data_IF_791589019207
#
_entry.id   IF_791589019207
#
_cell.length_a   1.000
_cell.length_b   1.000
_cell.length_c   1.000
_cell.angle_alpha   90.00
_cell.angle_beta   90.00
_cell.angle_gamma   90.00
#
_symmetry.space_group_name_H-M   'P 1'
#
loop_
_entity.id
_entity.type
_entity.pdbx_description
1 polymer ?
#
# COMPACT_ATOMS: atom_id res chain seq x y z
N UNK A 1 -38.90 -26.77 73.42
CA UNK A 1 -38.37 -25.77 72.51
C UNK A 1 -36.54 -25.81 72.36
N UNK A 2 -35.81 -27.20 73.08
CA UNK A 2 -34.80 -27.46 72.33
C UNK A 2 -34.31 -27.69 70.79
N UNK A 3 -35.74 -28.66 70.56
CA UNK A 3 -35.37 -29.20 69.14
C UNK A 3 -35.74 -28.67 68.64
N UNK A 4 -36.16 -27.59 68.64
CA UNK A 4 -36.24 -26.41 66.92
C UNK A 4 -35.52 -25.56 66.64
N UNK A 5 -34.59 -25.00 68.04
CA UNK A 5 -33.30 -24.55 67.98
C UNK A 5 -32.15 -25.72 67.35
N UNK A 6 -32.25 -26.87 68.07
CA UNK A 6 -31.21 -27.74 67.43
C UNK A 6 -31.19 -27.93 65.75
N UNK A 7 -32.85 -27.90 65.06
CA UNK A 7 -33.07 -28.09 63.53
C UNK A 7 -31.93 -26.92 62.94
N UNK A 8 -32.46 -25.44 63.56
CA UNK A 8 -32.38 -24.04 62.61
C UNK A 8 -30.63 -23.69 62.83
N UNK A 9 -29.95 -24.74 63.83
CA UNK A 9 -28.62 -24.22 63.90
C UNK A 9 -27.76 -25.22 63.21
N UNK A 10 -28.57 -26.64 62.87
CA UNK A 10 -27.64 -27.48 61.63
C UNK A 10 -27.99 -27.08 60.03
N UNK A 11 -28.90 -26.62 59.96
CA UNK A 11 -29.00 -25.73 58.76
C UNK A 11 -28.33 -25.06 58.18
N UNK A 12 -28.58 -23.70 58.91
CA UNK A 12 -27.29 -22.39 59.30
C UNK A 12 -25.82 -23.19 59.40
N UNK A 13 -25.78 -24.16 59.76
CA UNK A 13 -24.33 -24.76 59.80
C UNK A 13 -23.99 -25.20 58.36
N UNK A 14 -25.05 -26.42 57.90
CA UNK A 14 -24.76 -26.86 56.75
C UNK A 14 -25.00 -25.12 55.33
N UNK A 15 -25.19 -24.05 55.70
CA UNK A 15 -25.19 -23.08 54.91
C UNK A 15 -23.73 -22.80 54.51
N UNK A 16 -22.93 -22.10 55.83
CA UNK A 16 -22.10 -21.72 56.39
C UNK A 16 -21.10 -22.52 55.51
N UNK A 17 -21.12 -24.02 54.94
CA UNK A 17 -20.24 -24.87 54.67
C UNK A 17 -20.10 -24.57 52.84
N UNK A 18 -21.30 -24.23 52.83
CA UNK A 18 -21.39 -23.86 51.08
C UNK A 18 -20.53 -22.58 50.54
N UNK A 19 -20.28 -21.69 51.29
CA UNK A 19 -19.41 -20.66 50.81
C UNK A 19 -17.98 -20.68 50.49
N UNK A 20 -17.35 -21.65 50.97
CA UNK A 20 -15.98 -21.62 50.22
C UNK A 20 -15.69 -22.09 48.98
N UNK A 21 -17.09 -23.18 48.56
CA UNK A 21 -16.86 -23.47 47.17
C UNK A 21 -17.16 -22.28 45.66
N UNK A 22 -16.97 -21.27 46.17
CA UNK A 22 -17.10 -19.93 44.96
C UNK A 22 -16.02 -19.44 45.14
N UNK A 23 -15.06 -19.15 46.46
CA UNK A 23 -14.18 -18.42 46.69
C UNK A 23 -12.65 -18.78 45.95
N UNK A 24 -12.78 -20.44 45.77
CA UNK A 24 -11.80 -21.57 45.24
C UNK A 24 -11.65 -21.40 43.41
N UNK A 25 -12.53 -20.31 42.57
CA UNK A 25 -12.91 -20.05 41.61
C UNK A 25 -12.09 -18.76 40.79
N UNK A 26 -12.00 -18.29 41.61
CA UNK A 26 -11.38 -16.94 41.33
C UNK A 26 -9.74 -17.05 41.08
N UNK A 27 -8.88 -18.14 40.46
CA UNK A 27 -7.55 -17.80 39.73
C UNK A 27 -7.82 -16.99 38.68
N UNK A 28 -6.89 -15.68 38.75
CA UNK A 28 -6.73 -14.63 37.75
C UNK A 28 -6.13 -15.53 36.40
N UNK A 29 -7.17 -15.30 35.64
CA UNK A 29 -6.98 -16.00 33.95
C UNK A 29 -5.45 -15.34 33.78
N UNK A 30 -4.44 -15.60 33.59
CA UNK A 30 -3.22 -15.24 32.61
C UNK A 30 -3.33 -15.45 31.34
N UNK A 31 -4.05 -14.49 30.77
CA UNK A 31 -3.89 -14.54 28.79
C UNK A 31 -3.55 -14.32 28.59
N UNK A 32 -1.93 -15.11 28.09
CA UNK A 32 -1.07 -14.72 27.09
C UNK A 32 -1.79 -13.91 25.66
N UNK A 33 -2.07 -12.75 25.59
CA UNK A 33 -2.56 -11.83 24.65
C UNK A 33 -1.61 -11.83 24.01
N UNK A 34 -1.42 -12.44 22.49
CA UNK A 34 -0.31 -12.06 21.48
C UNK A 34 -0.70 -10.80 20.77
N UNK A 35 -0.69 -9.89 20.64
CA UNK A 35 -1.29 -8.74 19.53
C UNK A 35 -0.75 -8.75 18.45
N UNK A 36 -0.80 -9.47 16.92
CA UNK A 36 -0.14 -9.35 16.20
C UNK A 36 -1.12 -8.36 15.42
N UNK A 37 0.21 -7.16 15.04
CA UNK A 37 -0.07 -5.68 14.58
C UNK A 37 0.19 -5.86 12.81
N UNK A 38 -0.53 -6.77 12.18
CA UNK A 38 -0.11 -6.15 10.75
C UNK A 38 0.28 -5.50 10.34
N UNK A 39 1.40 -4.81 9.52
CA UNK A 39 2.07 -3.90 9.02
C UNK A 39 1.13 -3.32 8.04
N UNK A 40 1.02 -1.99 7.74
CA UNK A 40 0.83 -1.01 6.53
C UNK A 40 1.47 -1.23 5.73
N UNK A 41 1.02 -2.02 3.96
CA UNK A 41 2.10 -2.93 3.05
C UNK A 41 0.99 -2.47 2.18
N UNK A 42 1.73 -2.10 0.76
CA UNK A 42 1.40 -1.58 -0.14
C UNK A 42 1.78 -2.02 -1.36
N UNK A 43 1.17 -2.66 -2.06
CA UNK A 43 1.18 -3.28 -3.63
C UNK A 43 1.09 -2.68 -4.53
N UNK A 44 1.79 -2.75 -5.75
CA UNK A 44 1.54 -2.82 -7.26
C UNK A 44 0.42 -3.59 -7.71
N UNK A 45 -0.69 -3.35 -7.38
CA UNK A 45 -1.63 -4.24 -8.69
C UNK A 45 -1.75 -4.10 -9.55
N UNK A 46 -1.36 -3.23 -10.71
CA UNK A 46 -1.39 -2.74 -11.90
C UNK A 46 -0.40 -2.03 -12.13
N UNK A 47 0.13 -1.99 -13.41
CA UNK A 47 0.60 -1.01 -13.89
C UNK A 47 0.60 -0.87 -15.73
N UNK A 48 0.94 0.45 -16.24
CA UNK A 48 1.15 1.01 -17.56
C UNK A 48 2.10 1.80 -17.70
N UNK A 49 2.66 1.75 -18.73
CA UNK A 49 4.11 2.29 -19.17
C UNK A 49 3.50 3.16 -20.56
N UNK A 50 3.74 4.03 -20.78
CA UNK A 50 3.65 5.04 -22.32
C UNK A 50 5.35 5.72 -22.49
N UNK A 51 6.03 5.24 -23.19
CA UNK A 51 7.46 5.74 -24.29
C UNK A 51 6.72 7.37 -24.62
N UNK A 52 7.18 8.21 -24.52
CA UNK A 52 6.97 9.25 -25.77
C UNK A 52 8.25 9.68 -25.79
N UNK A 53 8.76 9.11 -27.07
CA UNK A 53 9.78 9.16 -28.59
C UNK A 53 9.85 10.56 -28.74
N UNK A 54 11.27 11.42 -29.02
CA UNK A 54 11.54 12.24 -29.67
C UNK A 54 11.52 12.93 -30.75
N UNK A 55 10.66 11.58 -31.81
CA UNK A 55 10.16 11.78 -33.21
C UNK A 55 8.80 12.34 -33.17
N UNK A 56 8.32 12.34 -31.98
CA UNK A 56 6.64 12.55 -31.31
C UNK A 56 5.74 11.61 -31.91
N UNK A 57 6.02 10.48 -31.63
CA UNK A 57 4.85 9.68 -31.26
C UNK A 57 5.23 9.06 -29.38
N UNK A 58 3.71 8.27 -29.09
CA UNK A 58 3.77 8.07 -27.91
C UNK A 58 3.22 6.91 -28.03
N UNK A 59 3.70 5.88 -27.48
CA UNK A 59 3.28 4.51 -27.60
C UNK A 59 3.12 3.65 -26.37
N UNK A 60 2.38 2.23 -25.78
CA UNK A 60 2.59 1.74 -24.90
C UNK A 60 3.87 0.99 -24.98
N UNK A 61 4.66 0.81 -23.52
CA UNK A 61 5.85 -0.02 -23.70
C UNK A 61 5.20 -1.49 -23.71
N UNK A 62 6.44 -2.91 -24.45
CA UNK A 62 5.75 -4.16 -24.26
C UNK A 62 6.18 -4.68 -23.01
N UNK A 63 5.40 -5.45 -22.46
CA UNK A 63 5.54 -6.20 -21.18
C UNK A 63 6.65 -6.24 -20.64
N UNK A 64 7.37 -6.77 -21.93
CA UNK A 64 8.53 -7.92 -21.35
C UNK A 64 10.06 -7.02 -21.44
N UNK A 65 9.65 -6.14 -21.16
CA UNK A 65 10.54 -4.64 -20.58
C UNK A 65 10.54 -4.19 -19.32
N UNK A 66 9.02 -4.64 -18.42
CA UNK A 66 9.18 -4.28 -17.28
C UNK A 66 9.07 -5.74 -16.25
N UNK A 67 9.03 -5.15 -15.13
CA UNK A 67 9.54 -6.19 -13.95
C UNK A 67 8.80 -5.38 -12.96
N UNK A 68 8.61 -6.37 -12.14
CA UNK A 68 7.90 -5.93 -10.42
C UNK A 68 8.91 -6.71 -9.63
N UNK A 69 9.18 -5.71 -8.32
CA UNK A 69 9.63 -6.65 -7.47
C UNK A 69 9.01 -8.07 -7.26
N UNK A 70 9.89 -8.84 -6.31
CA UNK A 70 8.76 -9.97 -5.26
C UNK A 70 7.86 -9.39 -4.11
N UNK A 71 8.40 -8.26 -3.66
CA UNK A 71 7.21 -7.27 -2.50
C UNK A 71 6.52 -6.95 -3.44
N UNK A 72 6.02 -6.75 -4.40
CA UNK A 72 5.23 -5.71 -5.69
C UNK A 72 5.26 -4.26 -4.58
N UNK A 73 6.85 -3.86 -4.54
CA UNK A 73 6.78 -2.47 -4.14
C UNK A 73 7.91 -1.56 -4.69
N UNK A 74 8.24 -2.18 -6.31
CA UNK A 74 9.22 -1.76 -6.86
C UNK A 74 9.01 -2.65 -8.51
N UNK A 75 8.63 -1.25 -9.59
CA UNK A 75 8.99 -1.47 -10.81
C UNK A 75 9.95 -0.92 -11.69
N UNK A 76 10.35 -1.62 -12.32
CA UNK A 76 11.32 -1.65 -13.11
C UNK A 76 11.20 -1.93 -14.24
N UNK A 77 11.60 -0.85 -15.48
CA UNK A 77 11.30 -0.75 -16.71
C UNK A 77 12.61 -0.60 -17.45
N UNK A 78 13.19 -1.08 -18.34
CA UNK A 78 14.01 -1.43 -19.20
C UNK A 78 13.55 -0.82 -20.32
N UNK A 79 14.20 0.58 -20.76
CA UNK A 79 14.68 1.50 -21.72
C UNK A 79 15.61 0.98 -22.46
N UNK A 80 15.21 0.94 -24.15
CA UNK A 80 15.95 0.35 -24.93
C UNK A 80 17.22 1.48 -25.38
N UNK A 81 17.91 1.65 -26.89
CA UNK A 81 18.65 2.94 -26.48
C UNK A 81 17.62 3.98 -27.94
N UNK A 82 16.41 3.76 -27.59
CA UNK A 82 15.62 4.38 -28.68
C UNK A 82 15.51 5.48 -27.41
N UNK A 83 15.68 7.24 -28.47
CA UNK A 83 15.51 8.19 -28.28
C UNK A 83 14.50 8.82 -27.69
N UNK A 84 13.98 8.44 -26.38
CA UNK A 84 13.02 9.21 -25.61
C UNK A 84 13.00 10.13 -25.03
N UNK A 85 12.15 11.29 -24.90
CA UNK A 85 11.83 12.17 -23.95
C UNK A 85 11.09 12.46 -22.79
N UNK A 86 10.21 11.30 -22.45
CA UNK A 86 9.74 11.41 -21.21
C UNK A 86 8.88 9.96 -21.49
N UNK A 87 8.79 9.85 -20.00
CA UNK A 87 8.31 8.28 -19.95
C UNK A 87 7.15 8.30 -19.07
N UNK A 88 5.61 8.17 -19.12
CA UNK A 88 5.00 7.85 -18.45
C UNK A 88 4.56 6.93 -17.48
N UNK A 89 5.03 6.54 -16.29
CA UNK A 89 3.98 5.19 -16.00
C UNK A 89 3.14 5.62 -14.43
N UNK A 90 2.23 4.53 -15.09
CA UNK A 90 0.95 4.56 -14.04
C UNK A 90 1.01 3.14 -13.20
N UNK A 91 0.73 3.76 -12.34
CA UNK A 91 0.63 2.16 -11.28
C UNK A 91 -0.68 2.45 -10.12
N UNK A 92 -1.48 1.47 -10.17
CA UNK A 92 -2.61 1.09 -9.59
C UNK A 92 -1.96 0.64 -7.72
N UNK A 93 -2.03 0.95 -7.35
CA UNK A 93 -1.66 0.59 -5.97
C UNK A 93 -2.49 0.45 -4.76
N UNK A 94 -2.56 -0.87 -4.42
CA UNK A 94 -3.67 -1.13 -3.36
C UNK A 94 -3.09 -1.69 -2.08
N UNK A 95 -4.32 -1.34 -1.29
CA UNK A 95 -3.51 -1.87 0.49
C UNK A 95 -5.15 -2.64 0.51
N UNK A 96 -4.36 -4.23 0.27
CA UNK A 96 -4.56 -5.42 0.45
C UNK A 96 -4.69 -5.82 2.14
N UNK A 97 -4.08 -5.03 2.91
CA UNK A 97 -3.75 -5.62 4.27
C UNK A 97 -4.77 -4.60 5.62
N UNK A 98 -4.57 -5.17 6.67
CA UNK A 98 -5.51 -4.76 7.58
C UNK A 98 -5.61 -3.50 7.76
N UNK A 99 -4.91 -2.71 7.77
CA UNK A 99 -4.26 -1.23 8.10
C UNK A 99 -4.10 -0.21 7.25
N UNK A 100 -4.73 1.20 7.54
CA UNK A 100 -4.74 1.93 6.31
C UNK A 100 -3.02 2.66 6.23
N UNK A 101 -2.77 2.80 5.17
CA UNK A 101 -0.94 3.02 4.39
C UNK A 101 -1.23 4.44 4.15
N UNK A 102 -0.24 5.38 4.35
CA UNK A 102 0.05 6.36 3.52
C UNK A 102 0.87 6.34 2.75
N UNK A 103 0.91 6.63 1.60
CA UNK A 103 1.68 6.79 0.42
C UNK A 103 2.29 8.69 0.54
N UNK A 104 3.86 8.64 0.40
CA UNK A 104 4.58 9.59 0.68
C UNK A 104 5.07 10.19 -0.55
N UNK A 105 5.17 9.18 -1.47
CA UNK A 105 6.05 9.55 -2.58
C UNK A 105 6.37 8.63 -3.59
N UNK A 106 7.46 8.45 -4.10
CA UNK A 106 8.33 7.77 -4.64
C UNK A 106 9.63 7.69 -4.77
N UNK A 107 10.57 6.86 -4.76
CA UNK A 107 12.29 6.96 -5.07
C UNK A 107 12.05 6.33 -6.75
N UNK A 108 12.85 7.13 -7.22
CA UNK A 108 12.90 7.44 -8.42
C UNK A 108 14.31 7.18 -9.08
N UNK A 109 15.33 6.08 -9.71
CA UNK A 109 16.16 5.91 -9.69
C UNK A 109 16.53 5.53 -11.11
N UNK A 110 17.43 5.69 -12.10
CA UNK A 110 18.37 5.15 -13.45
C UNK A 110 19.24 4.23 -13.39
N UNK A 111 19.06 3.41 -13.99
CA UNK A 111 20.46 2.46 -13.81
C UNK A 111 21.12 2.16 -15.49
N UNK A 112 22.58 2.26 -15.62
CA UNK A 112 22.90 2.18 -16.81
C UNK A 112 24.07 1.69 -17.08
N UNK A 113 25.48 2.17 -17.78
CA UNK A 113 26.07 0.68 -17.78
C UNK A 113 27.83 1.73 -17.20
N UNK A 114 27.03 3.17 -16.76
CA UNK A 114 27.93 4.21 -15.81
C UNK A 114 27.61 3.89 -14.30
N UNK A 115 26.74 3.51 -14.08
CA UNK A 115 26.01 2.84 -12.52
C UNK A 115 24.60 3.53 -12.56
N UNK A 116 24.30 3.53 -10.92
CA UNK A 116 22.58 3.90 -10.52
C UNK A 116 22.99 5.10 -9.78
N UNK A 117 21.87 5.86 -10.17
CA UNK A 117 21.69 7.53 -10.14
C UNK A 117 20.23 7.66 -9.49
N UNK A 118 19.93 8.15 -8.12
CA UNK A 118 18.73 8.77 -8.17
C UNK A 118 18.15 9.76 -8.62
N UNK A 119 16.98 9.82 -9.12
CA UNK A 119 16.42 10.77 -10.12
C UNK A 119 15.58 11.91 -8.66
N UNK A 120 15.99 13.15 -9.20
CA UNK A 120 15.11 14.41 -8.79
C UNK A 120 14.12 14.95 -8.62
N UNK A 121 13.78 15.57 -8.26
CA UNK A 121 12.32 16.19 -8.32
C UNK A 121 12.24 17.31 -9.54
N UNK A 122 12.96 17.50 -9.76
CA UNK A 122 13.35 18.26 -11.34
C UNK A 122 13.14 17.17 -12.64
N UNK A 123 13.61 15.86 -12.46
CA UNK A 123 13.69 15.05 -13.27
C UNK A 123 11.90 13.94 -13.17
N UNK A 124 11.44 14.00 -12.65
CA UNK A 124 10.24 13.75 -12.78
C UNK A 124 9.11 14.39 -11.78
N UNK A 125 7.67 14.38 -12.20
CA UNK A 125 6.41 14.73 -11.40
C UNK A 125 5.44 13.58 -11.43
N UNK A 126 4.77 13.66 -10.24
CA UNK A 126 4.09 12.80 -9.70
C UNK A 126 2.47 13.42 -9.66
N UNK A 127 2.05 12.45 -10.28
CA UNK A 127 0.29 12.94 -10.97
C UNK A 127 -0.99 12.37 -9.59
N UNK A 128 -0.89 12.45 -8.70
CA UNK A 128 -1.81 11.10 -7.69
C UNK A 128 -3.13 11.55 -7.90
N UNK A 129 -4.05 10.33 -7.86
CA UNK A 129 -5.36 10.36 -7.97
C UNK A 129 -6.19 10.13 -6.52
N UNK A 130 -7.68 10.91 -6.24
CA UNK A 130 -8.04 10.13 -5.46
C UNK A 130 -8.29 8.52 -4.72
N UNK A 131 -7.61 7.86 -4.03
CA UNK A 131 -8.32 6.46 -3.48
C UNK A 131 -10.27 6.24 -3.97
N UNK A 132 -9.57 4.96 -4.38
CA UNK A 132 -11.03 4.71 -4.55
C UNK A 132 -11.26 3.29 -4.09
N UNK A 133 -12.35 2.73 -4.27
CA UNK A 133 -12.84 1.58 -3.12
C UNK A 133 -12.86 0.38 -4.04
N UNK A 134 -13.36 0.90 -5.23
CA UNK A 134 -14.35 0.30 -6.40
C UNK A 134 -13.00 0.23 -7.52
N UNK A 135 -13.44 -1.16 -8.24
CA UNK A 135 -12.43 -1.52 -9.67
C UNK A 135 -11.64 0.05 -10.30
N UNK A 136 -10.44 0.56 -10.64
CA UNK A 136 -10.24 1.50 -11.39
C UNK A 136 -10.32 1.28 -13.32
N UNK A 137 -11.00 0.28 -13.78
CA UNK A 137 -11.13 -0.14 -14.92
C UNK A 137 -11.55 0.95 -16.00
N UNK A 138 -13.16 1.54 -15.39
CA UNK A 138 -13.56 2.42 -16.07
C UNK A 138 -12.93 4.05 -15.80
N UNK A 139 -12.41 4.10 -15.01
CA UNK A 139 -11.44 5.58 -14.49
C UNK A 139 -11.43 6.48 -15.62
N UNK A 140 -11.69 7.95 -15.70
CA UNK A 140 -10.83 8.53 -16.92
C UNK A 140 -9.31 8.62 -17.01
N UNK A 141 -8.72 8.26 -15.55
CA UNK A 141 -7.58 8.57 -15.40
C UNK A 141 -7.00 7.38 -15.52
N UNK A 142 -7.39 6.14 -15.83
CA UNK A 142 -7.01 5.03 -15.94
C UNK A 142 -7.39 4.04 -17.04
N UNK A 143 -8.70 4.26 -17.47
CA UNK A 143 -8.78 3.39 -18.46
C UNK A 143 -8.94 3.35 -19.58
N UNK A 144 -9.57 3.58 -21.04
CA UNK A 144 -9.17 4.04 -22.12
C UNK A 144 -8.31 5.31 -22.52
N UNK A 145 -7.19 5.22 -21.89
CA UNK A 145 -6.25 6.25 -22.02
C UNK A 145 -5.08 6.22 -22.65
N UNK A 146 -5.28 7.70 -23.34
CA UNK A 146 -3.45 7.62 -24.33
C UNK A 146 -3.33 8.36 -23.70
N UNK A 147 -1.79 8.57 -24.35
CA UNK A 147 -0.40 9.25 -23.37
C UNK A 147 -1.27 10.72 -23.99
N UNK A 148 -1.13 11.04 -24.46
CA UNK A 148 -1.51 12.55 -25.14
C UNK A 148 -2.41 13.48 -23.85
N UNK A 149 -3.22 12.50 -23.45
CA UNK A 149 -4.34 12.59 -22.30
C UNK A 149 -3.70 13.11 -20.79
N UNK A 150 -2.78 12.49 -20.56
CA UNK A 150 -2.01 12.19 -19.31
C UNK A 150 -1.53 13.86 -18.86
N UNK A 151 -1.12 14.68 -18.07
CA UNK A 151 -2.08 13.70 -17.00
C UNK A 151 -3.95 14.49 -16.91
N UNK A 152 -4.63 13.89 -16.12
CA UNK A 152 -5.87 14.26 -16.08
C UNK A 152 -5.99 15.22 -15.41
N UNK A 153 -6.22 16.46 -15.53
CA UNK A 153 -5.89 17.44 -14.31
C UNK A 153 -7.09 17.79 -12.80
N UNK A 154 -8.44 17.24 -13.71
CA UNK A 154 -9.98 17.59 -13.21
C UNK A 154 -9.47 16.71 -12.10
N UNK A 155 -9.14 15.44 -11.67
CA UNK A 155 -9.16 14.25 -10.82
C UNK A 155 -7.88 14.27 -9.84
N UNK A 156 -7.00 14.98 -9.97
CA UNK A 156 -5.59 15.48 -9.60
C UNK A 156 -6.10 15.92 -8.25
N UNK A 157 -5.32 14.66 -7.08
CA UNK A 157 -5.17 15.38 -5.48
C UNK A 157 -3.65 15.58 -5.09
N UNK A 158 -3.36 15.53 -3.83
CA UNK A 158 -1.77 15.96 -3.73
C UNK A 158 -1.47 14.83 -2.58
N UNK A 159 0.07 14.67 -2.81
CA UNK A 159 0.90 14.14 -1.30
C UNK A 159 0.78 14.42 -0.55
N UNK A 160 0.82 13.70 1.04
CA UNK A 160 0.49 12.28 0.94
C UNK A 160 -0.68 11.75 0.96
N UNK A 161 -0.80 10.55 0.18
CA UNK A 161 -2.24 10.19 0.37
C UNK A 161 -2.34 8.91 1.23
N UNK A 162 -3.93 9.04 1.70
CA UNK A 162 -3.76 8.14 2.91
C UNK A 162 -4.86 6.96 1.96
N UNK A 163 -4.19 5.57 1.87
CA UNK A 163 -5.30 4.56 1.00
C UNK A 163 -5.63 3.63 2.68
N UNK A 164 -6.89 3.68 2.40
CA UNK A 164 -7.66 2.40 3.65
C UNK A 164 -7.21 1.07 3.09
N UNK A 165 -7.85 -0.08 3.99
CA UNK A 165 -7.55 -1.50 3.29
C UNK A 165 -8.71 -1.62 2.55
N UNK A 166 -8.43 -2.23 1.46
CA UNK A 166 -9.20 -2.46 -0.16
C UNK A 166 -9.75 -1.51 -0.67
N UNK A 167 -8.75 -0.15 -0.81
CA UNK A 167 -8.96 0.76 -1.66
C UNK A 167 -7.68 0.46 -2.62
N UNK A 168 -7.81 1.48 -3.59
CA UNK A 168 -6.73 1.22 -4.45
C UNK A 168 -6.71 2.86 -4.96
N UNK A 169 -5.62 3.42 -4.94
CA UNK A 169 -5.13 4.60 -5.59
C UNK A 169 -4.22 4.36 -7.16
N UNK A 170 -4.98 5.48 -7.60
CA UNK A 170 -4.14 5.49 -9.32
C UNK A 170 -2.94 6.68 -8.61
N UNK A 171 -1.72 6.29 -9.58
CA UNK A 171 -0.75 7.28 -9.50
C UNK A 171 0.18 7.66 -10.90
N UNK A 172 -0.11 8.83 -11.70
CA UNK A 172 0.89 8.79 -12.93
C UNK A 172 2.11 9.19 -12.34
N UNK A 173 3.49 9.14 -12.62
CA UNK A 173 4.55 9.42 -12.91
C UNK A 173 5.09 9.79 -14.10
N UNK A 174 5.54 11.27 -14.26
CA UNK A 174 6.81 11.46 -15.79
C UNK A 174 7.60 11.84 -15.37
N UNK A 175 8.49 10.92 -16.14
CA UNK A 175 9.99 10.80 -15.78
C UNK A 175 10.25 11.39 -17.34
N UNK A 176 11.47 12.48 -17.52
CA UNK A 176 12.30 12.95 -18.41
C UNK A 176 13.01 12.42 -18.57
N UNK A 177 13.18 11.62 -19.66
CA UNK A 177 14.40 10.90 -19.58
C UNK A 177 15.27 11.15 -21.27
N UNK A 178 15.25 12.41 -21.30
CA UNK A 178 16.04 13.20 -22.43
C UNK A 178 17.65 12.93 -22.30
N UNK A 179 18.19 12.42 -23.26
CA UNK A 179 19.38 12.14 -23.09
C UNK A 179 20.16 11.32 -21.95
N UNK A 180 19.20 10.19 -21.54
CA UNK A 180 19.79 9.43 -21.03
C UNK A 180 19.82 8.20 -21.77
N UNK A 181 20.87 7.42 -21.70
CA UNK A 181 21.00 6.47 -22.49
C UNK A 181 20.52 4.96 -22.07
N UNK A 182 20.57 3.80 -22.69
CA UNK A 182 19.69 2.47 -22.45
C UNK A 182 19.93 2.02 -20.86
N UNK A 183 18.68 0.97 -20.43
CA UNK A 183 18.85 1.41 -18.88
C UNK A 183 17.51 0.94 -18.22
N UNK A 184 17.73 0.80 -17.01
CA UNK A 184 17.39 0.44 -16.11
C UNK A 184 16.47 1.75 -14.83
N UNK A 185 15.15 2.27 -15.68
CA UNK A 185 14.14 3.03 -14.78
C UNK A 185 13.49 2.07 -13.15
N UNK A 186 13.81 2.59 -12.36
CA UNK A 186 13.64 2.12 -11.08
C UNK A 186 12.52 3.10 -10.42
N UNK A 187 11.04 2.54 -10.25
CA UNK A 187 10.32 3.09 -9.24
C UNK A 187 9.96 2.47 -7.93
N UNK A 188 10.24 2.72 -6.81
CA UNK A 188 10.30 2.50 -5.68
C UNK A 188 9.07 2.89 -4.82
N UNK A 189 7.59 2.22 -4.19
CA UNK A 189 7.18 3.36 -3.88
C UNK A 189 7.64 3.55 -2.19
N UNK A 190 7.58 5.05 -1.74
CA UNK A 190 7.69 5.67 -0.64
C UNK A 190 6.10 5.94 0.37
N UNK A 191 5.96 4.65 1.50
CA UNK A 191 5.08 4.98 2.59
C UNK A 191 5.15 5.06 3.98
N UNK A 192 4.70 5.01 4.76
CA UNK A 192 4.77 5.21 5.90
C UNK A 192 4.47 3.73 6.20
N UNK A 193 4.93 2.43 7.21
CA UNK A 193 4.59 1.48 7.26
C UNK A 193 3.69 1.10 9.04
N UNK A 194 3.97 2.44 9.27
CA UNK A 194 2.90 2.52 10.69
C UNK A 194 4.47 2.03 11.91
N UNK A 195 5.30 2.11 11.68
CA UNK A 195 6.35 2.06 13.48
C UNK A 195 7.26 3.35 13.03
N UNK A 196 6.74 3.69 13.93
CA UNK A 196 7.24 4.88 14.97
C UNK A 196 8.49 4.34 15.69
#
# INVERSE_FOLDING_TARGET
MVYAYVRYVLLALVLVMLIPATALWSETLKVNVSVNVTRADLDIGSWRVFVNYTCGVCRGIEEGYVSLSEDYDTIIIYLDDEKTRNVWVGLVIENNYGVPATLKGFRVSFSDYSGTYELGEDNYRVYPYEPVKQGVGNMPYWGQLRCEDLPIEYYLTELPITINTGWKAVVWINVSTYGMNNGNLTIKLAYDTGTN
#
